data_IF_965635230653
#
_entry.id   IF_965635230653
#
_cell.length_a   1.000
_cell.length_b   1.000
_cell.length_c   1.000
_cell.angle_alpha   90.00
_cell.angle_beta   90.00
_cell.angle_gamma   90.00
#
_symmetry.space_group_name_H-M   'P 1'
#
loop_
_entity.id
_entity.type
_entity.pdbx_description
1 polymer ?
#
# COMPACT_ATOMS: atom_id res chain seq x y z
N UNK A 1 -1.80 -14.12 15.15
CA UNK A 1 -3.03 -13.08 14.27
C UNK A 1 -3.07 -13.84 13.54
N UNK A 2 -4.46 -14.25 12.70
CA UNK A 2 -4.78 -14.31 11.53
C UNK A 2 -5.31 -13.83 10.54
N UNK A 3 -5.38 -13.56 9.01
CA UNK A 3 -6.32 -12.81 8.40
C UNK A 3 -7.50 -13.84 8.33
N UNK A 4 -8.80 -12.96 8.45
CA UNK A 4 -9.86 -13.51 8.34
C UNK A 4 -10.59 -13.13 7.13
N UNK A 5 -10.75 -11.74 6.75
CA UNK A 5 -11.44 -11.05 5.74
C UNK A 5 -10.47 -10.36 5.25
N UNK A 6 -10.77 -9.13 3.93
CA UNK A 6 -10.49 -8.61 3.59
C UNK A 6 -12.01 -7.18 3.22
N UNK A 7 -12.17 -6.25 3.08
CA UNK A 7 -13.10 -5.65 2.82
C UNK A 7 -12.62 -4.67 1.97
N UNK A 8 -12.83 -4.41 1.15
CA UNK A 8 -12.24 -3.16 -0.06
C UNK A 8 -13.56 -2.24 -0.09
N UNK A 9 -13.08 -0.82 0.93
CA UNK A 9 -13.75 0.20 0.85
C UNK A 9 -12.86 0.86 -0.34
N UNK A 10 -13.98 1.22 -2.08
CA UNK A 10 -13.84 2.01 -2.51
C UNK A 10 -13.62 3.39 -3.07
N UNK A 11 -14.74 3.66 -2.07
CA UNK A 11 -15.82 5.19 -1.43
C UNK A 11 -14.57 5.95 -0.66
N UNK A 12 -13.72 5.00 -0.01
CA UNK A 12 -12.96 5.86 1.39
C UNK A 12 -11.56 5.24 0.47
N UNK A 13 -11.10 5.12 -0.42
CA UNK A 13 -9.86 4.59 -1.09
C UNK A 13 -9.25 3.49 -0.04
N UNK A 14 -10.23 2.70 1.40
CA UNK A 14 -9.21 2.13 2.01
C UNK A 14 -9.93 0.38 1.85
N UNK A 15 -8.79 -0.23 2.77
CA UNK A 15 -8.62 -1.56 2.99
C UNK A 15 -8.94 -1.76 4.34
N UNK A 16 -10.34 -2.46 4.70
CA UNK A 16 -10.20 -2.92 6.19
C UNK A 16 -9.83 -4.74 5.99
N UNK A 17 -8.70 -5.03 7.23
CA UNK A 17 -8.52 -6.32 7.79
C UNK A 17 -8.93 -7.01 8.69
N UNK A 18 -9.59 -8.05 8.77
CA UNK A 18 -10.08 -8.54 9.99
C UNK A 18 -9.09 -9.67 10.34
N UNK A 19 -9.09 -9.68 11.70
CA UNK A 19 -8.11 -10.89 12.38
C UNK A 19 -8.71 -11.75 13.55
N UNK A 20 -8.18 -13.09 12.81
CA UNK A 20 -8.78 -14.09 13.65
C UNK A 20 -9.19 -14.27 14.98
N UNK A 21 -8.08 -13.37 15.76
CA UNK A 21 -7.81 -13.34 17.38
C UNK A 21 -7.34 -12.10 17.50
N UNK A 22 -7.41 -11.27 19.10
CA UNK A 22 -6.97 -10.48 19.39
C UNK A 22 -7.07 -10.80 20.60
N UNK A 23 -5.94 -10.47 21.29
CA UNK A 23 -5.48 -9.77 23.00
C UNK A 23 -5.63 -7.93 22.57
N UNK A 24 -5.40 -7.72 21.15
CA UNK A 24 -4.52 -6.44 20.94
C UNK A 24 -5.31 -5.12 19.50
N UNK A 25 -6.20 -5.92 18.76
CA UNK A 25 -6.41 -5.55 17.51
C UNK A 25 -7.29 -6.42 16.85
N UNK A 26 -8.42 -6.20 16.73
CA UNK A 26 -9.73 -7.23 15.84
C UNK A 26 -9.75 -7.10 14.06
N UNK A 27 -9.79 -5.44 14.25
CA UNK A 27 -9.16 -5.19 12.66
C UNK A 27 -8.23 -3.99 12.72
N UNK A 28 -8.09 -3.59 11.24
CA UNK A 28 -6.98 -2.38 10.85
C UNK A 28 -7.44 -2.17 9.61
N UNK A 29 -7.28 -0.37 9.70
CA UNK A 29 -7.87 0.36 8.41
C UNK A 29 -5.92 0.51 7.16
N UNK A 30 -6.22 0.16 5.99
CA UNK A 30 -4.94 0.36 4.94
C UNK A 30 -5.29 1.40 4.37
N UNK A 31 -4.96 2.84 3.53
CA UNK A 31 -5.51 3.44 2.36
C UNK A 31 -4.78 2.17 1.32
N UNK A 32 -5.42 2.57 0.35
CA UNK A 32 -5.08 2.03 -0.86
C UNK A 32 -3.60 2.79 -0.87
N UNK A 33 -3.61 3.79 -1.28
CA UNK A 33 -2.25 4.93 -1.34
C UNK A 33 -1.24 3.90 -0.40
N UNK A 34 -1.76 4.01 0.40
CA UNK A 34 -0.02 3.42 1.59
C UNK A 34 0.39 1.64 0.80
N UNK A 35 -0.67 1.11 0.89
CA UNK A 35 -0.53 -0.28 0.39
C UNK A 35 0.57 -0.10 -0.84
N UNK A 36 0.30 0.54 -1.94
CA UNK A 36 0.82 0.83 -3.35
C UNK A 36 2.22 1.10 -3.49
N UNK A 37 2.26 2.82 -2.52
CA UNK A 37 3.71 2.81 -2.40
C UNK A 37 4.40 2.09 -0.91
N UNK A 38 3.87 1.18 0.07
CA UNK A 38 4.60 0.07 0.85
C UNK A 38 4.85 -0.91 0.05
N UNK A 39 4.58 -0.95 -1.83
CA UNK A 39 4.43 -2.48 -2.04
C UNK A 39 6.24 -3.18 -1.86
N UNK A 40 6.05 -4.51 -1.54
CA UNK A 40 7.55 -5.33 -1.38
C UNK A 40 8.24 -5.55 -2.87
N UNK A 41 7.53 -5.07 -3.50
CA UNK A 41 8.55 -4.74 -5.22
C UNK A 41 8.93 -3.56 -5.12
N UNK A 42 8.31 -2.49 -5.01
CA UNK A 42 9.53 -1.19 -4.89
C UNK A 42 10.67 -1.31 -3.85
N UNK A 43 10.23 -1.75 -2.79
CA UNK A 43 11.56 -2.22 -2.23
C UNK A 43 12.79 -2.94 -2.66
N UNK A 44 12.63 -3.88 -3.28
CA UNK A 44 13.53 -4.90 -3.89
C UNK A 44 14.27 -3.97 -5.46
N UNK A 45 13.49 -3.05 -5.82
CA UNK A 45 13.74 -2.13 -6.87
C UNK A 45 14.79 -1.11 -6.62
N UNK A 46 14.82 -0.47 -5.19
CA UNK A 46 15.62 1.06 -4.58
C UNK A 46 16.36 0.13 -4.28
N UNK A 47 16.83 -1.18 -3.85
CA UNK A 47 17.70 -1.53 -3.48
C UNK A 47 19.23 -1.95 -4.90
N UNK A 48 18.75 -1.73 -5.68
CA UNK A 48 19.28 -1.88 -6.98
C UNK A 48 19.85 -0.56 -7.75
N UNK A 49 18.97 0.58 -7.50
CA UNK A 49 19.30 1.52 -8.32
C UNK A 49 20.23 2.79 -7.55
N UNK A 50 20.62 2.43 -5.86
CA UNK A 50 21.45 3.68 -5.36
C UNK A 50 20.37 4.72 -5.09
N UNK A 51 19.59 4.96 -5.65
CA UNK A 51 18.59 6.04 -6.16
C UNK A 51 17.24 5.85 -4.99
N UNK A 52 16.75 6.08 -4.26
CA UNK A 52 15.90 5.84 -3.61
C UNK A 52 14.43 6.08 -4.80
N UNK A 53 13.75 5.89 -5.48
CA UNK A 53 12.48 6.81 -5.91
C UNK A 53 11.18 6.42 -5.30
N UNK A 54 11.15 7.63 -4.73
CA UNK A 54 9.61 7.39 -4.08
C UNK A 54 8.92 7.34 -5.10
N UNK A 55 7.57 6.50 -4.12
CA UNK A 55 6.72 6.12 -5.31
C UNK A 55 5.55 7.57 -4.88
N UNK A 56 5.57 8.61 -6.32
CA UNK A 56 4.54 9.25 -5.85
C UNK A 56 3.64 9.45 -6.96
N UNK A 57 2.66 10.27 -7.22
CA UNK A 57 1.35 10.83 -7.93
C UNK A 57 0.15 9.56 -7.45
N UNK A 58 0.22 8.70 -6.35
CA UNK A 58 -0.42 7.79 -5.88
C UNK A 58 -1.88 7.64 -5.05
N UNK A 59 -2.39 8.85 -5.00
CA UNK A 59 -3.49 9.49 -4.06
C UNK A 59 -4.72 8.47 -4.49
N UNK A 60 -4.78 8.64 -5.73
CA UNK A 60 -5.94 8.13 -6.17
C UNK A 60 -6.15 6.48 -7.05
N UNK A 61 -4.97 5.80 -6.26
CA UNK A 61 -4.60 4.83 -6.85
C UNK A 61 -5.82 3.48 -6.12
N UNK A 62 -6.56 2.98 -6.56
CA UNK A 62 -7.89 2.04 -6.39
C UNK A 62 -7.15 0.52 -6.30
N UNK A 63 -7.45 -0.07 -5.47
CA UNK A 63 -7.24 -1.71 -5.26
C UNK A 63 -8.30 -2.45 -6.15
N UNK A 64 -8.41 -3.17 -6.82
CA UNK A 64 -9.12 -4.06 -7.68
C UNK A 64 -9.19 -5.01 -7.25
N UNK A 65 -8.67 -5.77 -6.76
CA UNK A 65 -8.69 -7.34 -6.45
C UNK A 65 -7.63 -7.74 -5.52
N UNK A 66 -8.00 -8.77 -4.59
CA UNK A 66 -7.22 -9.24 -3.76
C UNK A 66 -7.39 -10.83 -4.10
N UNK A 67 -6.21 -11.67 -4.29
CA UNK A 67 -6.15 -12.81 -4.47
C UNK A 67 -5.18 -13.81 -3.20
N UNK A 68 -5.56 -14.98 -3.09
CA UNK A 68 -4.88 -15.35 -1.83
C UNK A 68 -3.82 -16.39 -2.83
N UNK A 69 -2.34 -16.72 -2.56
CA UNK A 69 -1.45 -16.81 -3.05
C UNK A 69 -1.13 -18.14 -2.38
N UNK A 70 -1.72 -19.05 -1.36
CA UNK A 70 -2.02 -20.17 -0.66
C UNK A 70 -0.78 -19.67 0.89
N UNK A 71 0.51 -20.40 0.75
CA UNK A 71 1.36 -20.00 1.87
C UNK A 71 2.41 -18.66 1.23
N UNK A 72 1.90 -17.99 0.42
CA UNK A 72 2.59 -16.72 -0.19
C UNK A 72 2.46 -15.47 0.51
N UNK A 73 1.00 -16.00 0.53
CA UNK A 73 0.56 -14.39 1.58
C UNK A 73 -0.68 -14.02 0.36
N UNK A 74 -1.15 -12.79 0.32
CA UNK A 74 -2.07 -12.24 -0.70
C UNK A 74 -1.58 -11.47 -2.00
N UNK A 75 -2.12 -11.54 -3.03
CA UNK A 75 -1.74 -10.29 -4.30
C UNK A 75 -2.54 -9.60 -4.18
N UNK A 76 -2.37 -8.48 -3.92
CA UNK A 76 -3.29 -6.79 -4.35
C UNK A 76 -2.40 -6.81 -5.91
N UNK A 77 -4.16 -6.20 -6.45
CA UNK A 77 -4.18 -5.77 -7.54
C UNK A 77 -4.74 -4.41 -7.81
N UNK A 78 -3.93 -3.38 -8.51
CA UNK A 78 -4.14 -1.99 -8.40
C UNK A 78 -4.55 -1.50 -9.88
N UNK A 79 -5.38 -0.49 -9.67
CA UNK A 79 -5.88 -0.14 -11.29
C UNK A 79 -5.06 1.16 -11.75
N UNK A 80 -3.29 1.06 -11.04
CA UNK A 80 -2.02 1.46 -12.37
C UNK A 80 -1.57 0.79 -12.86
N UNK A 81 -1.92 -0.56 -12.82
CA UNK A 81 -1.31 -1.81 -14.07
C UNK A 81 -0.49 -2.37 -12.54
N UNK A 82 -0.34 -1.98 -11.82
CA UNK A 82 0.72 -2.86 -9.94
C UNK A 82 0.28 -4.07 -9.65
N UNK A 83 0.67 -5.09 -9.52
CA UNK A 83 0.21 -6.11 -8.62
C UNK A 83 1.35 -6.66 -8.08
N UNK A 84 1.23 -7.14 -6.47
CA UNK A 84 2.24 -7.57 -5.98
C UNK A 84 1.90 -8.42 -4.67
N UNK A 85 2.70 -9.93 -4.09
CA UNK A 85 2.20 -10.32 -3.56
C UNK A 85 2.62 -9.93 -2.16
N UNK A 86 1.52 -9.89 -1.25
CA UNK A 86 2.03 -9.23 0.44
C UNK A 86 2.17 -11.10 1.43
N UNK A 87 2.78 -10.76 1.96
CA UNK A 87 3.15 -11.51 2.82
C UNK A 87 2.55 -11.52 3.95
N UNK A 88 1.69 -12.70 4.38
CA UNK A 88 1.01 -12.07 5.86
C UNK A 88 1.43 -11.34 6.79
N UNK A 89 2.66 -11.96 7.27
CA UNK A 89 3.87 -11.44 8.33
C UNK A 89 3.98 -9.36 7.71
N UNK A 90 4.42 -9.62 6.57
CA UNK A 90 4.61 -8.35 6.18
C UNK A 90 3.40 -7.10 6.03
N UNK A 91 1.98 -7.84 5.84
CA UNK A 91 0.79 -7.36 5.96
C UNK A 91 0.48 -6.70 7.60
N UNK A 92 1.02 -7.64 8.80
CA UNK A 92 1.15 -6.93 10.10
C UNK A 92 1.71 -6.14 10.43
N UNK A 93 3.32 -5.67 9.60
CA UNK A 93 4.67 -5.23 10.05
C UNK A 93 3.56 -3.65 9.14
N UNK A 94 3.03 -3.54 7.88
CA UNK A 94 2.16 -2.41 7.40
C UNK A 94 1.21 -1.73 8.73
N UNK A 95 0.64 -3.02 9.11
CA UNK A 95 -0.21 -2.07 10.29
C UNK A 95 0.03 -1.47 11.09
N UNK A 96 1.59 -2.45 11.55
CA UNK A 96 1.96 -1.85 13.02
C UNK A 96 2.82 -1.05 12.86
N UNK A 97 3.27 -0.56 12.11
CA UNK A 97 4.39 0.80 11.75
C UNK A 97 3.30 1.73 10.54
N UNK A 98 2.67 1.25 10.46
CA UNK A 98 1.78 2.61 9.87
C UNK A 98 2.08 4.18 9.51
N UNK A 99 2.13 4.48 11.11
CA UNK A 99 2.05 5.85 11.38
C UNK A 99 3.56 5.73 11.19
N UNK A 100 4.85 5.77 11.52
CA UNK A 100 5.86 5.57 10.91
C UNK A 100 6.64 5.49 9.81
N UNK A 101 6.06 4.83 8.95
CA UNK A 101 6.21 4.41 7.69
C UNK A 101 5.23 5.74 6.79
N UNK A 102 4.75 5.75 7.25
CA UNK A 102 3.49 6.93 6.40
C UNK A 102 4.39 8.09 6.50
N UNK A 103 4.60 9.00 7.78
CA UNK A 103 5.31 10.26 8.42
C UNK A 103 6.64 9.88 7.65
N UNK A 104 7.57 8.80 7.37
CA UNK A 104 8.60 8.91 6.22
C UNK A 104 8.55 9.42 5.05
N UNK A 105 7.08 8.25 3.97
CA UNK A 105 7.19 8.57 2.80
C UNK A 105 6.40 10.09 2.50
N UNK A 106 5.97 10.91 3.86
CA UNK A 106 5.79 12.34 3.61
C UNK A 106 7.00 12.94 3.26
N UNK A 107 8.05 12.60 3.97
CA UNK A 107 9.22 13.22 4.46
C UNK A 107 10.04 13.12 2.75
N UNK A 108 10.05 11.96 2.57
CA UNK A 108 10.46 11.55 1.38
C UNK A 108 9.98 12.29 0.19
N UNK A 109 8.82 12.27 -0.01
CA UNK A 109 7.83 13.03 -1.07
C UNK A 109 8.57 14.87 -1.03
N UNK A 110 8.56 15.27 0.56
CA UNK A 110 8.64 16.77 0.67
C UNK A 110 10.28 16.89 0.46
N UNK A 111 11.49 15.89 0.78
CA UNK A 111 13.01 15.70 0.13
C UNK A 111 12.83 15.99 -1.22
N UNK A 112 11.67 14.69 -1.95
CA UNK A 112 12.91 15.15 -3.16
C UNK A 112 11.96 16.25 -4.25
N UNK A 113 10.46 16.97 -3.69
CA UNK A 113 10.03 18.08 -4.22
C UNK A 113 8.77 17.03 -5.43
N UNK A 114 8.31 15.92 -4.60
CA UNK A 114 7.12 15.23 -5.41
C UNK A 114 6.18 15.36 -4.81
N UNK A 115 5.00 14.83 -5.30
CA UNK A 115 3.48 15.01 -4.80
C UNK A 115 3.06 14.20 -5.08
N UNK A 116 1.85 13.50 -3.70
CA UNK A 116 0.90 13.01 -3.46
C UNK A 116 -0.50 12.75 -4.73
N UNK A 117 -0.51 13.97 -4.60
CA UNK A 117 -1.70 14.53 -5.91
C UNK A 117 -1.29 13.60 -7.44
N UNK A 118 -2.40 13.23 -7.85
CA UNK A 118 -2.11 12.82 -8.94
C UNK A 118 -1.84 13.44 -10.50
N UNK A 119 -0.83 13.21 -11.49
CA UNK A 119 -0.53 14.36 -12.13
C UNK A 119 -1.80 14.47 -13.10
N UNK A 120 -2.21 15.81 -13.17
CA UNK A 120 -3.14 16.39 -13.53
C UNK A 120 -2.62 16.60 -15.26
N UNK A 121 -2.88 15.80 -16.13
CA UNK A 121 -2.75 16.25 -17.49
C UNK A 121 -3.93 17.29 -18.23
N UNK A 122 -3.06 18.35 -18.05
CA UNK A 122 -4.22 19.89 -19.06
C UNK A 122 -3.80 19.29 -20.49
N UNK A 123 -5.00 18.67 -21.00
CA UNK A 123 -4.78 18.64 -22.33
C UNK A 123 -5.27 20.43 -22.98
N UNK A 124 -4.56 20.92 -23.78
CA UNK A 124 -4.91 21.48 -24.45
C UNK A 124 -5.85 21.49 -25.49
N UNK A 125 -6.84 22.37 -25.30
CA UNK A 125 -7.65 22.40 -26.76
C UNK A 125 -7.39 23.23 -27.13
#
# INVERSE_FOLDING_TARGET
MKIISFIIDNKQNNLTIEFSDSKNMESAQLSFEYLRISSPVNSAKNLKSGQAQVTSHKKEVVLVNIESVAKHGYRLIFNDGHNAIYAEAYIHTLVHEHEVRWQHYLTELKVSGHSREAMINIKQL
#
